data_IF_978492035821
#
_entry.id   IF_978492035821
#
_cell.length_a   1.000
_cell.length_b   1.000
_cell.length_c   1.000
_cell.angle_alpha   90.00
_cell.angle_beta   90.00
_cell.angle_gamma   90.00
#
_symmetry.space_group_name_H-M   'P 1'
#
loop_
_entity.id
_entity.type
_entity.pdbx_description
1 polymer ?
#
# COMPACT_ATOMS: atom_id res chain seq x y z
N UNK A 1 -14.28 8.97 -0.43
CA UNK A 1 -15.22 9.34 -1.37
C UNK A 1 -15.38 8.46 -2.43
N UNK A 2 -17.18 8.52 -2.96
CA UNK A 2 -16.89 7.77 -4.12
C UNK A 2 -16.81 8.65 -5.08
N UNK A 3 -15.79 8.33 -6.07
CA UNK A 3 -14.86 8.56 -7.01
C UNK A 3 -15.55 8.18 -8.30
N UNK A 4 -16.16 8.53 -9.17
CA UNK A 4 -17.11 7.89 -10.24
C UNK A 4 -16.12 8.06 -11.38
N UNK A 5 -14.84 7.35 -11.16
CA UNK A 5 -13.66 7.91 -12.59
C UNK A 5 -12.89 6.39 -12.91
N UNK A 6 -13.16 6.36 -13.90
CA UNK A 6 -12.62 4.59 -14.52
C UNK A 6 -12.83 3.41 -13.16
N UNK A 7 -12.07 2.98 -12.92
CA UNK A 7 -12.22 1.63 -12.31
C UNK A 7 -12.00 2.01 -11.32
N UNK A 8 -12.43 3.30 -9.91
CA UNK A 8 -12.54 3.48 -8.43
C UNK A 8 -13.80 3.69 -8.31
N UNK A 9 -14.12 2.54 -7.38
CA UNK A 9 -15.38 2.90 -6.38
C UNK A 9 -15.61 3.98 -5.16
N UNK A 10 -14.36 3.51 -4.88
CA UNK A 10 -14.46 4.48 -3.75
C UNK A 10 -12.81 4.84 -3.10
N UNK A 11 -12.52 5.46 -2.49
CA UNK A 11 -11.24 6.13 -2.47
C UNK A 11 -11.18 6.93 -1.14
N UNK A 12 -11.00 5.96 0.01
CA UNK A 12 -10.65 6.31 1.18
C UNK A 12 -9.10 6.49 2.02
N UNK A 13 -8.86 7.69 2.54
CA UNK A 13 -7.83 8.17 3.27
C UNK A 13 -7.90 8.72 4.79
N UNK A 14 -6.95 7.83 5.81
CA UNK A 14 -6.62 7.96 7.07
C UNK A 14 -5.29 8.83 7.64
N UNK A 15 -5.25 9.98 7.55
CA UNK A 15 -4.02 10.50 7.91
C UNK A 15 -3.93 10.68 9.64
N UNK A 16 -3.01 10.04 9.33
CA UNK A 16 -2.11 10.56 11.45
C UNK A 16 -1.41 10.85 11.58
N UNK A 17 -1.37 12.32 12.12
CA UNK A 17 0.10 13.51 12.32
C UNK A 17 0.01 12.97 14.34
N UNK A 18 1.89 13.26 13.95
CA UNK A 18 2.47 13.18 15.81
C UNK A 18 1.73 14.38 16.34
N UNK A 19 1.51 14.81 17.27
CA UNK A 19 1.35 15.56 18.53
C UNK A 19 2.58 16.91 18.38
N UNK A 20 2.94 17.29 17.28
CA UNK A 20 3.83 18.12 17.44
C UNK A 20 3.75 19.32 18.46
N UNK A 21 2.31 19.57 18.76
CA UNK A 21 2.16 20.38 19.70
C UNK A 21 1.76 20.59 21.25
N UNK A 22 2.13 19.09 21.24
CA UNK A 22 1.99 18.42 22.96
C UNK A 22 3.96 18.34 22.91
N UNK A 23 4.55 18.76 24.35
CA UNK A 23 6.05 19.16 24.96
C UNK A 23 5.99 17.50 25.51
N UNK A 24 4.89 17.11 26.13
CA UNK A 24 4.81 15.64 27.03
C UNK A 24 4.70 14.51 25.68
N UNK A 25 3.78 14.38 24.88
CA UNK A 25 3.24 13.65 24.10
C UNK A 25 4.46 13.21 22.71
N UNK A 26 4.92 14.57 22.13
CA UNK A 26 5.61 14.51 21.11
C UNK A 26 6.79 13.64 21.07
N UNK A 27 7.73 13.46 22.23
CA UNK A 27 8.83 12.53 22.31
C UNK A 27 8.43 11.28 22.44
N UNK A 28 7.62 11.14 23.10
CA UNK A 28 7.13 9.77 23.44
C UNK A 28 6.25 9.39 21.67
N UNK A 29 6.33 9.94 21.17
CA UNK A 29 5.20 9.61 20.26
C UNK A 29 6.25 9.24 18.68
N UNK A 30 7.04 10.12 18.72
CA UNK A 30 8.62 10.23 17.56
C UNK A 30 8.90 8.85 18.12
N UNK A 31 9.15 8.20 19.31
CA UNK A 31 10.03 6.80 20.01
C UNK A 31 9.29 5.78 19.21
N UNK A 32 7.69 6.02 19.52
CA UNK A 32 6.74 4.46 19.12
C UNK A 32 6.66 4.61 17.48
N UNK A 33 5.71 5.93 17.03
CA UNK A 33 5.08 6.07 15.93
C UNK A 33 6.26 6.29 14.94
N UNK A 34 7.61 7.20 15.03
CA UNK A 34 8.68 7.27 14.09
C UNK A 34 8.09 9.09 13.06
N UNK A 35 6.92 8.83 12.57
CA UNK A 35 6.88 9.76 11.73
C UNK A 35 5.24 9.70 11.30
N UNK A 36 4.59 10.77 10.80
CA UNK A 36 3.09 10.70 10.42
C UNK A 36 2.95 9.64 9.14
N UNK A 37 1.98 9.38 9.09
CA UNK A 37 1.38 8.15 8.75
C UNK A 37 -0.20 8.20 7.99
N UNK A 38 0.14 8.24 6.38
CA UNK A 38 -1.25 8.16 5.32
C UNK A 38 -1.41 6.97 5.32
N UNK A 39 -2.90 6.29 5.50
CA UNK A 39 -3.29 5.14 4.57
C UNK A 39 -4.28 5.51 3.79
N UNK A 40 -3.89 4.25 2.34
CA UNK A 40 -5.15 4.74 1.36
C UNK A 40 -5.40 3.40 1.53
N UNK A 41 -6.85 3.41 1.00
CA UNK A 41 -8.00 1.93 0.45
C UNK A 41 -8.66 2.36 -0.03
N UNK A 42 -8.35 1.72 -1.22
CA UNK A 42 -8.88 2.41 -2.95
C UNK A 42 -9.59 1.14 -3.12
N UNK A 43 -11.23 1.16 -3.20
CA UNK A 43 -12.17 0.00 -3.84
C UNK A 43 -12.04 0.06 -5.09
N UNK A 44 -11.49 -0.83 -6.27
CA UNK A 44 -11.60 -0.85 -7.51
C UNK A 44 -13.56 -1.26 -7.79
N UNK A 45 -13.81 -1.09 -9.01
CA UNK A 45 -14.90 -1.61 -9.52
C UNK A 45 -14.32 -3.41 -10.21
N UNK A 46 -13.45 -3.67 -10.51
CA UNK A 46 -13.04 -4.54 -10.73
C UNK A 46 -12.85 -5.79 -9.48
N UNK A 47 -12.92 -6.55 -9.67
CA UNK A 47 -12.79 -7.79 -8.46
C UNK A 47 -10.99 -8.09 -8.16
N UNK A 48 -10.42 -7.75 -7.17
CA UNK A 48 -9.26 -8.47 -6.77
C UNK A 48 -9.34 -9.78 -6.73
N UNK A 49 -8.84 -10.48 -7.27
CA UNK A 49 -8.84 -12.01 -7.29
C UNK A 49 -8.02 -12.57 -6.74
N UNK A 50 -6.92 -11.94 -5.97
CA UNK A 50 -5.82 -12.37 -5.59
C UNK A 50 -4.85 -11.57 -4.61
N UNK A 51 -4.13 -12.34 -3.70
CA UNK A 51 -4.15 -11.81 -2.25
C UNK A 51 -2.23 -11.61 -2.48
N UNK A 52 -2.12 -10.68 -2.10
CA UNK A 52 -0.40 -9.99 -2.68
C UNK A 52 0.11 -8.50 -2.11
N UNK A 53 1.47 -8.96 -1.13
CA UNK A 53 1.16 -7.83 0.01
C UNK A 53 3.14 -7.50 -0.12
N UNK A 54 3.37 -6.12 -0.15
CA UNK A 54 4.69 -6.00 -0.07
C UNK A 54 4.86 -5.36 0.91
N UNK A 55 5.00 -5.78 2.13
CA UNK A 55 5.58 -5.04 3.52
C UNK A 55 7.40 -4.82 3.56
N UNK A 56 7.59 -3.49 3.68
CA UNK A 56 8.98 -3.16 4.20
C UNK A 56 9.62 -3.83 5.43
N UNK A 57 10.58 -4.35 4.87
CA UNK A 57 10.92 -5.25 6.47
C UNK A 57 11.98 -4.02 7.24
N UNK A 58 11.84 -4.52 8.65
CA UNK A 58 11.96 -3.59 10.11
C UNK A 58 10.39 -2.47 10.06
N UNK A 59 9.83 -2.30 9.41
CA UNK A 59 8.74 -1.20 9.79
C UNK A 59 8.12 -2.08 11.09
N UNK A 60 7.39 -2.64 10.86
CA UNK A 60 6.64 -3.84 11.89
C UNK A 60 7.63 -4.40 13.00
N UNK A 61 6.34 -4.06 13.96
CA UNK A 61 7.52 -4.38 15.63
C UNK A 61 7.02 -5.86 15.18
N UNK A 62 5.39 -5.85 15.12
CA UNK A 62 4.58 -7.10 14.93
C UNK A 62 3.67 -7.00 14.16
N UNK A 63 4.01 -8.31 13.50
CA UNK A 63 3.61 -8.52 11.97
C UNK A 63 1.81 -7.83 11.77
N UNK A 64 1.35 -7.18 10.64
CA UNK A 64 -0.01 -7.07 10.55
C UNK A 64 -0.91 -8.57 10.44
N UNK A 65 -1.70 -9.24 10.91
CA UNK A 65 -2.54 -10.52 10.62
C UNK A 65 -3.11 -10.13 9.37
N UNK A 66 -2.26 -10.86 8.34
CA UNK A 66 -2.65 -11.89 7.31
C UNK A 66 -3.12 -12.84 7.39
N UNK A 67 -4.26 -12.80 6.46
CA UNK A 67 -5.19 -14.08 6.48
C UNK A 67 -4.62 -15.27 5.93
N UNK A 68 -5.10 -16.42 5.96
CA UNK A 68 -4.33 -17.52 5.14
C UNK A 68 -2.89 -17.10 4.65
N UNK A 69 -2.35 -16.47 5.61
CA UNK A 69 -0.58 -16.27 5.57
C UNK A 69 0.26 -17.33 4.84
N UNK A 70 0.14 -18.77 5.53
CA UNK A 70 -0.02 -20.02 5.12
C UNK A 70 0.12 -20.50 3.58
N UNK A 71 -0.60 -20.08 3.04
CA UNK A 71 -1.06 -20.64 1.78
C UNK A 71 0.06 -19.37 0.42
N UNK A 72 0.09 -18.07 1.12
CA UNK A 72 1.36 -17.79 0.66
C UNK A 72 2.28 -17.66 0.20
N UNK A 73 3.11 -17.95 -0.66
CA UNK A 73 4.61 -17.79 -1.47
C UNK A 73 5.41 -16.64 -0.54
N UNK A 74 6.28 -17.00 0.16
CA UNK A 74 7.60 -15.39 0.41
C UNK A 74 8.42 -15.45 -0.27
N UNK A 75 8.87 -14.59 -0.26
CA UNK A 75 10.45 -13.46 -0.56
C UNK A 75 10.85 -12.23 -0.23
N UNK A 76 11.99 -12.50 -0.11
CA UNK A 76 12.64 -11.09 -0.13
C UNK A 76 12.23 -9.80 -1.37
N UNK A 77 12.11 -9.15 -1.68
CA UNK A 77 12.92 -7.99 -2.59
C UNK A 77 13.05 -6.69 -2.28
N UNK A 78 14.10 -6.29 -3.49
CA UNK A 78 14.92 -5.18 -3.24
C UNK A 78 14.80 -3.99 -4.22
N UNK A 79 14.12 -3.02 -3.86
CA UNK A 79 14.10 -1.68 -4.19
C UNK A 79 14.26 -0.80 -3.59
N UNK A 80 15.07 0.28 -4.37
CA UNK A 80 16.12 1.23 -3.93
C UNK A 80 16.33 1.20 -2.76
N UNK A 81 17.20 0.17 -2.49
CA UNK A 81 18.18 -0.53 -1.16
C UNK A 81 17.37 -0.34 -0.47
N UNK A 82 16.29 -0.43 -0.37
CA UNK A 82 14.98 -1.02 0.80
C UNK A 82 14.60 -2.54 0.66
N UNK A 83 14.43 -3.09 1.53
CA UNK A 83 13.83 -4.71 1.42
C UNK A 83 12.64 -5.06 1.70
N UNK A 84 11.98 -4.96 1.02
CA UNK A 84 10.06 -5.66 1.07
C UNK A 84 9.93 -7.14 1.09
N UNK A 85 9.33 -7.88 2.17
CA UNK A 85 9.08 -9.03 2.40
C UNK A 85 7.37 -9.02 1.32
N UNK A 86 7.76 -9.60 0.27
CA UNK A 86 6.56 -10.02 -0.43
C UNK A 86 5.78 -11.31 -0.12
N UNK A 87 4.70 -11.11 -0.30
CA UNK A 87 3.50 -12.29 -0.19
C UNK A 87 2.45 -12.53 -0.63
N UNK A 88 2.74 -13.47 -1.69
CA UNK A 88 1.38 -13.66 -3.16
C UNK A 88 1.08 -15.38 -3.20
N UNK A 89 -0.46 -15.21 -3.72
CA UNK A 89 -0.46 -16.24 -5.02
C UNK A 89 0.24 -16.28 -5.76
N UNK A 90 0.27 -15.53 -6.42
CA UNK A 90 1.33 -15.37 -8.30
C UNK A 90 2.16 -14.56 -8.10
N UNK A 91 3.00 -14.88 -9.20
CA UNK A 91 4.64 -13.79 -9.31
C UNK A 91 3.97 -12.87 -10.30
N UNK A 92 2.90 -13.23 -11.15
CA UNK A 92 2.78 -11.75 -11.76
C UNK A 92 2.17 -10.63 -10.85
N UNK A 93 1.71 -11.27 -9.93
CA UNK A 93 0.93 -9.66 -9.26
C UNK A 93 1.99 -9.29 -8.34
N UNK A 94 2.62 -9.43 -7.76
CA UNK A 94 4.46 -9.35 -6.76
C UNK A 94 4.74 -8.49 -7.75
N UNK A 95 5.16 -8.71 -9.22
CA UNK A 95 6.02 -8.06 -10.50
C UNK A 95 4.93 -6.97 -10.23
N UNK A 96 3.79 -7.20 -10.64
CA UNK A 96 2.92 -5.71 -10.83
C UNK A 96 2.96 -4.72 -9.33
N UNK A 97 3.09 -5.31 -8.84
CA UNK A 97 3.13 -4.51 -7.20
C UNK A 97 4.39 -4.19 -7.12
N UNK A 98 5.66 -4.69 -7.52
CA UNK A 98 6.45 -4.27 -7.43
C UNK A 98 6.81 -2.87 -8.48
N UNK A 99 6.07 -3.12 -9.84
CA UNK A 99 6.38 -1.44 -10.70
C UNK A 99 6.11 -0.70 -10.28
N UNK A 100 4.66 -1.04 -9.59
CA UNK A 100 3.96 0.00 -8.71
C UNK A 100 4.45 0.68 -7.81
N UNK A 101 5.37 0.08 -7.09
CA UNK A 101 6.01 0.42 -5.77
C UNK A 101 7.08 1.50 -6.78
N UNK A 102 7.66 1.29 -7.82
CA UNK A 102 8.67 2.18 -8.22
C UNK A 102 8.24 3.38 -8.60
N UNK A 103 7.27 3.50 -8.83
CA UNK A 103 6.54 4.94 -9.47
C UNK A 103 6.31 5.82 -8.28
N UNK A 104 6.47 5.44 -7.14
CA UNK A 104 6.07 6.20 -5.88
C UNK A 104 7.09 7.51 -5.82
N UNK A 105 7.20 8.50 -5.76
CA UNK A 105 8.42 9.86 -6.03
C UNK A 105 9.39 9.31 -4.43
N UNK A 106 8.99 8.79 -3.58
CA UNK A 106 10.12 7.93 -2.20
C UNK A 106 9.44 6.57 -2.06
N UNK A 107 10.23 5.58 -2.91
CA UNK A 107 10.38 4.54 -1.82
C UNK A 107 10.15 4.19 -0.85
N UNK A 108 11.39 4.54 0.18
CA UNK A 108 11.61 4.73 1.38
C UNK A 108 10.28 5.33 2.13
N UNK A 109 9.35 5.75 1.37
CA UNK A 109 8.61 6.42 2.33
C UNK A 109 7.02 5.21 2.22
N UNK A 110 6.90 4.29 1.29
CA UNK A 110 5.78 2.90 1.13
C UNK A 110 6.55 1.88 2.33
N UNK A 111 5.43 1.78 3.44
CA UNK A 111 5.59 0.65 4.11
C UNK A 111 4.70 -0.69 4.09
N UNK A 112 3.94 -0.63 3.55
CA UNK A 112 3.06 -1.64 3.07
C UNK A 112 1.67 -1.33 1.59
N UNK A 113 2.04 -2.05 1.09
CA UNK A 113 0.66 -2.32 -0.11
C UNK A 113 0.39 -3.68 -0.35
N UNK A 114 -0.78 -3.35 -0.24
CA UNK A 114 -1.61 -5.06 -0.56
C UNK A 114 -2.76 -5.20 -0.97
N UNK A 115 -3.19 -5.61 -2.39
CA UNK A 115 -4.05 -6.47 -3.11
C UNK A 115 -5.04 -7.35 -2.18
N UNK A 116 -6.07 -7.46 -1.54
CA UNK A 116 -6.71 -8.23 -0.92
C UNK A 116 -8.48 -8.07 -1.15
N UNK A 117 -8.16 -9.47 -1.79
CA UNK A 117 -9.48 -10.17 -2.46
C UNK A 117 -10.69 -10.41 -0.99
N UNK A 118 -10.63 -10.54 -0.37
CA UNK A 118 -11.57 -10.61 0.42
C UNK A 118 -12.65 -9.07 0.86
N UNK A 119 -11.82 -8.29 0.80
CA UNK A 119 -12.69 -6.79 0.98
C UNK A 119 -12.74 -5.93 -0.39
N UNK A 120 -12.06 -6.92 -1.34
CA UNK A 120 -11.70 -5.82 -2.68
C UNK A 120 -11.37 -4.65 -2.82
N UNK A 121 -9.98 -4.70 -2.35
CA UNK A 121 -9.09 -3.10 -1.65
C UNK A 121 -8.02 -3.60 -2.21
N UNK A 122 -7.18 -2.55 -3.11
CA UNK A 122 -5.81 -1.67 -2.63
C UNK A 122 -5.58 -0.97 -1.47
N UNK A 123 -4.80 -1.61 -0.66
CA UNK A 123 -4.64 -0.77 0.37
C UNK A 123 -3.04 -0.14 0.37
N UNK A 124 -2.75 0.91 0.68
CA UNK A 124 -1.05 1.73 0.69
C UNK A 124 -1.41 2.20 2.35
N UNK A 125 -0.11 2.30 2.88
CA UNK A 125 -0.09 2.85 4.10
C UNK A 125 1.75 3.28 3.64
N UNK A 126 1.90 4.93 3.60
CA UNK A 126 3.09 5.69 3.75
C UNK A 126 3.41 6.75 4.76
N UNK A 127 4.18 7.60 4.35
CA UNK A 127 4.91 8.41 5.07
C UNK A 127 4.15 9.35 4.50
N UNK A 128 3.73 10.28 4.44
CA UNK A 128 3.62 11.41 3.64
C UNK A 128 4.39 12.43 3.89
N UNK A 129 4.66 13.02 2.29
CA UNK A 129 5.29 14.41 2.30
C UNK A 129 4.79 14.95 1.57
N UNK A 130 4.34 16.44 1.79
CA UNK A 130 3.22 17.48 1.81
C UNK A 130 4.02 17.84 -0.16
N UNK A 131 5.31 17.72 -0.16
CA UNK A 131 5.88 18.65 -1.86
C UNK A 131 5.63 17.16 -2.41
N UNK A 132 5.36 15.85 -2.14
CA UNK A 132 4.76 14.82 -3.30
C UNK A 132 3.77 13.96 -3.20
N UNK A 133 2.88 14.25 -2.40
CA UNK A 133 1.86 13.36 -2.17
C UNK A 133 0.79 13.18 -3.54
N UNK A 134 0.57 14.69 -3.63
CA UNK A 134 0.06 14.93 -5.41
C UNK A 134 0.30 13.61 -6.37
N UNK A 135 1.58 13.74 -6.40
CA UNK A 135 2.26 12.75 -7.51
C UNK A 135 1.99 11.35 -6.83
N UNK A 136 2.09 10.73 -5.99
CA UNK A 136 2.04 9.62 -5.19
C UNK A 136 0.37 9.15 -4.79
N UNK A 137 -0.56 10.30 -4.72
CA UNK A 137 -1.81 10.27 -5.54
C UNK A 137 -2.23 9.69 -6.88
N UNK A 138 -1.75 10.70 -7.52
CA UNK A 138 -1.98 10.23 -8.95
C UNK A 138 -1.14 9.32 -9.38
N UNK A 139 -0.16 8.39 -8.91
CA UNK A 139 0.50 7.09 -9.25
C UNK A 139 -0.95 6.12 -8.70
N UNK A 140 -1.11 6.61 -7.65
CA UNK A 140 -1.89 5.43 -6.80
C UNK A 140 -3.64 5.37 -7.62
N UNK A 141 -4.28 6.40 -8.58
CA UNK A 141 -5.17 6.93 -9.47
C UNK A 141 -5.01 6.02 -10.22
N UNK A 142 -3.82 6.13 -11.42
CA UNK A 142 -3.10 5.40 -12.30
C UNK A 142 -3.53 4.06 -12.21
N UNK A 143 -2.58 3.48 -11.25
CA UNK A 143 -2.36 1.98 -11.58
C UNK A 143 -3.76 1.70 -11.26
N UNK A 144 -4.69 2.04 -10.37
CA UNK A 144 -6.16 1.34 -9.96
C UNK A 144 -6.61 1.29 -11.56
N UNK A 145 -6.86 2.33 -12.24
CA UNK A 145 -7.25 2.36 -13.61
C UNK A 145 -6.75 2.04 -14.68
N UNK A 146 -5.04 1.62 -14.54
CA UNK A 146 -4.08 0.99 -15.63
C UNK A 146 -4.15 -0.47 -15.44
N UNK A 147 -3.92 -1.04 -14.28
CA UNK A 147 -3.01 -2.35 -13.84
C UNK A 147 -4.10 -3.32 -13.28
N UNK A 148 -5.17 -2.68 -12.48
CA UNK A 148 -5.98 -3.36 -11.98
C UNK A 148 -7.20 -3.89 -13.02
N UNK A 149 -7.16 -4.12 -13.64
CA UNK A 149 -8.11 -4.37 -14.96
C UNK A 149 -8.79 -6.04 -15.16
N UNK A 150 -9.35 -6.48 -15.14
CA UNK A 150 -10.72 -7.46 -15.86
C UNK A 150 -9.68 -7.54 -16.96
N UNK A 151 -8.82 -8.91 -17.19
CA UNK A 151 -8.38 -9.52 -18.92
C UNK A 151 -9.76 -10.08 -19.00
N UNK A 152 -10.40 -9.81 -19.97
CA UNK A 152 -11.52 -9.91 -21.12
C UNK A 152 -11.16 -11.80 -21.25
N UNK A 153 -10.15 -12.38 -21.42
CA UNK A 153 -9.58 -14.09 -21.50
C UNK A 153 -9.75 -14.61 -20.20
N UNK A 154 -9.56 -14.03 -18.62
CA UNK A 154 -9.65 -14.71 -17.91
C UNK A 154 -10.65 -15.73 -17.36
N UNK A 155 -11.30 -16.54 -18.56
CA UNK A 155 -12.28 -17.63 -17.89
C UNK A 155 -11.48 -18.67 -17.72
#
# INVERSE_FOLDING_TARGET
>A
YKVNEGNIDKFEYTLTLLPRQSILYFPISKLINRHDKIYFVVRPYTTVRREAHLIQKGYYRFRPKIEDEELLQREIIEANGKQYEALFEKRRDIEMLKEFLQGFSKIENVKHISLTPKTNVLYIFMKPEIETIEQDVRHIVRFVNESIKENPFER
#
